data_IF_054729331264
#
_entry.id   IF_054729331264
#
_cell.length_a   1.000
_cell.length_b   1.000
_cell.length_c   1.000
_cell.angle_alpha   90.00
_cell.angle_beta   90.00
_cell.angle_gamma   90.00
#
_symmetry.space_group_name_H-M   'P 1'
#
loop_
_entity.id
_entity.type
_entity.pdbx_description
1 polymer ?
#
# COMPACT_ATOMS: atom_id res chain seq x y z
N UNK A 1 -13.04 8.42 -3.14
CA UNK A 1 -11.98 8.34 -1.44
C UNK A 1 -11.67 9.44 -1.64
N UNK A 2 -10.72 9.89 -0.38
CA UNK A 2 -9.86 10.61 -0.19
C UNK A 2 -8.85 10.14 0.79
N UNK A 3 -7.57 10.48 0.01
CA UNK A 3 -6.22 9.75 0.45
C UNK A 3 -5.60 10.84 0.62
N UNK A 4 -4.33 10.52 0.91
CA UNK A 4 -2.80 11.54 1.04
C UNK A 4 -1.59 10.93 0.68
N UNK A 5 -0.74 11.13 0.04
CA UNK A 5 0.34 10.86 0.09
C UNK A 5 1.90 11.53 0.11
N UNK A 6 1.16 12.75 0.84
CA UNK A 6 2.26 13.46 1.33
C UNK A 6 1.62 14.90 2.18
N UNK A 7 2.28 15.51 3.34
CA UNK A 7 1.71 16.12 3.84
C UNK A 7 1.22 17.53 3.46
N UNK A 8 1.19 17.82 2.04
CA UNK A 8 1.14 18.95 0.75
C UNK A 8 -0.52 18.29 0.21
N UNK A 9 -0.65 17.28 0.07
CA UNK A 9 -1.37 16.79 -1.01
C UNK A 9 -2.43 16.54 -0.87
N UNK A 10 -3.49 16.12 -1.15
CA UNK A 10 -4.95 15.57 -1.18
C UNK A 10 -5.42 14.72 -2.34
N UNK A 11 -5.78 13.88 -2.39
CA UNK A 11 -6.06 12.72 -3.51
C UNK A 11 -7.24 12.28 -3.67
N UNK A 12 -8.23 12.88 -4.21
CA UNK A 12 -9.63 12.75 -4.69
C UNK A 12 -9.72 11.44 -5.65
N UNK A 13 -10.30 10.13 -5.58
CA UNK A 13 -11.25 9.82 -6.21
C UNK A 13 -12.64 8.53 -6.64
N UNK A 14 -12.78 8.53 -7.57
CA UNK A 14 -13.86 7.84 -6.94
C UNK A 14 -14.25 6.71 -6.09
N UNK A 15 -15.49 6.64 -5.71
CA UNK A 15 -15.96 5.75 -4.60
C UNK A 15 -15.36 4.06 -5.08
N UNK A 16 -15.00 3.45 -3.75
CA UNK A 16 -14.57 2.55 -4.44
C UNK A 16 -13.48 2.21 -5.70
N UNK A 17 -12.12 3.49 -5.40
CA UNK A 17 -11.17 3.56 -6.06
C UNK A 17 -10.10 3.82 -5.28
N UNK A 18 -9.10 3.19 -5.08
CA UNK A 18 -7.78 2.60 -4.46
C UNK A 18 -6.71 2.19 -5.34
N UNK A 19 -5.48 2.34 -4.75
CA UNK A 19 -4.26 1.09 -5.09
C UNK A 19 -4.53 -0.13 -5.36
N UNK A 20 -5.49 -0.96 -4.49
CA UNK A 20 -5.19 -2.18 -4.13
C UNK A 20 -6.04 -2.60 -5.28
N UNK A 21 -7.34 -1.73 -5.32
CA UNK A 21 -8.61 -2.29 -6.54
C UNK A 21 -8.00 -2.52 -7.62
N UNK A 22 -7.31 -1.41 -7.88
CA UNK A 22 -6.33 -1.65 -9.57
C UNK A 22 -4.84 -2.78 -9.63
N UNK A 23 -4.67 -3.00 -8.49
CA UNK A 23 -3.92 -4.03 -8.48
C UNK A 23 -4.38 -5.58 -8.45
N UNK A 24 -5.46 -5.75 -7.58
CA UNK A 24 -6.83 -6.52 -7.75
C UNK A 24 -7.04 -7.41 -9.13
N UNK A 25 -7.72 -6.17 -9.58
CA UNK A 25 -8.52 -6.24 -11.12
C UNK A 25 -6.87 -6.82 -12.09
N UNK A 26 -5.53 -6.33 -11.76
CA UNK A 26 -4.51 -7.37 -12.35
C UNK A 26 -4.38 -8.27 -12.22
N UNK A 27 -4.50 -9.04 -10.82
CA UNK A 27 -4.25 -10.03 -10.11
C UNK A 27 -5.41 -11.37 -10.54
N UNK A 28 -6.54 -10.26 -10.87
CA UNK A 28 -7.90 -11.43 -11.84
C UNK A 28 -7.68 -11.87 -12.66
N UNK A 29 -7.10 -11.10 -13.62
CA UNK A 29 -6.77 -11.20 -14.99
C UNK A 29 -5.78 -11.92 -15.09
N UNK A 30 -4.62 -12.27 -14.25
CA UNK A 30 -4.02 -13.17 -14.42
C UNK A 30 -3.73 -14.68 -13.48
N UNK A 31 -5.29 -14.61 -12.83
CA UNK A 31 -5.11 -16.23 -11.74
C UNK A 31 -3.90 -15.42 -10.89
N UNK A 32 -3.72 -14.59 -10.26
CA UNK A 32 -2.86 -14.19 -9.20
C UNK A 32 -3.30 -14.19 -7.98
N UNK A 33 -3.53 -15.07 -6.75
CA UNK A 33 -4.23 -15.22 -5.57
C UNK A 33 -3.60 -13.76 -4.43
N UNK A 34 -4.02 -12.61 -3.75
CA UNK A 34 -3.49 -12.08 -2.90
C UNK A 34 -2.26 -12.26 -2.44
N UNK A 35 -2.53 -13.57 -1.67
CA UNK A 35 -1.48 -14.03 -0.74
C UNK A 35 -0.42 -15.03 -1.36
N UNK A 36 -0.28 -14.37 -2.85
CA UNK A 36 1.01 -14.35 -3.81
C UNK A 36 1.81 -13.15 -3.74
N UNK A 37 1.09 -11.78 -3.19
CA UNK A 37 1.46 -10.50 -4.03
C UNK A 37 2.25 -9.95 -2.75
N UNK A 38 3.21 -9.04 -2.82
CA UNK A 38 4.06 -8.14 -2.09
C UNK A 38 3.68 -6.76 -2.36
N UNK A 39 2.93 -6.51 -0.98
CA UNK A 39 3.38 -4.69 -1.18
C UNK A 39 3.83 -3.85 -0.59
N UNK A 40 4.64 -3.07 -1.28
CA UNK A 40 5.67 -2.17 -0.14
C UNK A 40 4.66 -0.43 -0.34
N UNK A 41 5.02 0.20 0.54
CA UNK A 41 4.18 1.36 0.87
C UNK A 41 4.33 2.03 2.03
N UNK A 42 4.12 3.34 2.29
CA UNK A 42 4.60 3.87 2.96
C UNK A 42 3.62 5.32 3.85
N UNK A 43 2.47 5.85 2.48
CA UNK A 43 1.63 6.40 2.53
C UNK A 43 0.02 6.34 2.69
N UNK A 44 -1.05 6.87 3.52
CA UNK A 44 -2.43 6.28 3.53
C UNK A 44 -2.80 6.04 1.93
N UNK A 45 -2.76 6.30 1.27
CA UNK A 45 -3.25 5.42 -0.07
C UNK A 45 -2.82 4.00 -0.26
N UNK A 46 -1.43 3.42 0.16
CA UNK A 46 -1.08 1.96 0.16
C UNK A 46 -1.96 1.31 1.46
N UNK A 47 -2.73 1.80 2.44
CA UNK A 47 -3.14 0.83 3.52
C UNK A 47 -4.45 -0.01 2.93
N UNK A 48 -4.65 0.13 1.94
CA UNK A 48 -5.72 -1.06 1.40
C UNK A 48 -4.44 -2.39 0.90
N UNK A 49 -3.48 -1.64 0.38
CA UNK A 49 -2.67 -3.04 -0.40
C UNK A 49 -1.92 -3.39 0.48
N UNK A 50 -1.36 -2.74 1.60
CA UNK A 50 -0.52 -2.90 2.60
C UNK A 50 -1.57 -3.86 3.96
N UNK A 51 -2.97 -4.34 3.89
CA UNK A 51 -3.97 -4.72 4.29
C UNK A 51 -4.04 -6.31 3.97
N UNK A 52 -4.54 -6.18 2.48
CA UNK A 52 -4.93 -7.17 1.83
C UNK A 52 -4.11 -8.03 1.04
N UNK A 53 -2.59 -7.78 0.47
CA UNK A 53 -1.60 -8.33 0.38
C UNK A 53 -0.85 -9.48 1.28
N UNK A 54 -0.68 -10.55 0.94
CA UNK A 54 0.13 -11.55 1.17
C UNK A 54 0.58 -11.53 1.85
N UNK A 55 1.62 -10.46 1.30
CA UNK A 55 3.31 -10.01 2.34
C UNK A 55 3.35 -8.07 2.28
N UNK A 56 2.86 -7.87 3.01
CA UNK A 56 2.88 -6.80 3.14
C UNK A 56 4.35 -5.59 3.68
N UNK A 57 5.00 -4.89 3.81
CA UNK A 57 6.14 -3.90 4.37
C UNK A 57 6.32 -2.44 4.06
N UNK A 58 6.14 -1.77 5.43
CA UNK A 58 6.24 -0.60 5.58
C UNK A 58 7.86 -0.19 5.28
N UNK A 59 7.52 1.49 4.24
CA UNK A 59 8.96 1.47 4.61
C UNK A 59 9.13 2.25 5.91
N UNK A 60 10.93 2.67 6.95
CA UNK A 60 10.76 3.06 7.57
C UNK A 60 10.31 4.89 7.90
N UNK A 61 10.71 5.51 6.80
CA UNK A 61 9.61 6.91 6.87
C UNK A 61 8.26 6.78 7.17
N UNK A 62 7.63 5.97 7.24
CA UNK A 62 6.14 5.35 6.73
C UNK A 62 5.47 6.03 8.77
N UNK A 63 4.52 6.49 8.50
CA UNK A 63 3.59 6.68 9.94
C UNK A 63 3.71 5.46 10.84
N UNK A 64 3.34 5.90 11.77
CA UNK A 64 3.30 4.79 12.97
C UNK A 64 1.72 3.98 12.64
N UNK A 65 0.99 4.44 11.92
CA UNK A 65 -0.62 3.89 11.79
C UNK A 65 -0.11 2.89 10.47
N UNK A 66 0.51 3.12 9.50
CA UNK A 66 1.06 2.26 8.28
C UNK A 66 2.13 1.22 8.75
N UNK A 67 2.99 1.54 9.55
CA UNK A 67 3.85 0.35 10.00
C UNK A 67 2.86 -0.34 10.77
N UNK A 68 2.15 -0.08 11.38
CA UNK A 68 1.15 -1.27 12.48
C UNK A 68 0.11 -2.10 11.31
N UNK A 69 -0.02 -1.81 10.34
CA UNK A 69 -0.97 -2.66 9.28
C UNK A 69 0.03 -3.76 8.34
N UNK A 70 1.43 -3.12 8.17
CA UNK A 70 2.59 -4.16 7.93
C UNK A 70 3.02 -4.84 8.44
N UNK A 71 3.37 -6.49 7.99
CA UNK A 71 3.64 -7.85 7.90
C UNK A 71 5.28 -6.92 8.62
N UNK A 72 5.69 -6.35 7.65
CA UNK A 72 7.03 -5.81 7.92
C UNK A 72 7.74 -4.58 7.85
N UNK A 73 8.95 -4.07 8.13
CA UNK A 73 9.56 -2.82 8.24
C UNK A 73 10.84 -2.90 7.31
N UNK A 74 10.51 -2.23 6.27
CA UNK A 74 11.83 -2.05 5.21
C UNK A 74 12.74 -1.15 6.00
N UNK A 75 14.14 -0.92 5.83
CA UNK A 75 14.49 0.34 6.28
C UNK A 75 14.46 1.92 5.50
N UNK A 76 14.66 2.90 5.71
CA UNK A 76 14.28 3.86 5.12
C UNK A 76 14.52 4.28 3.41
N UNK A 77 13.69 4.68 2.50
CA UNK A 77 14.19 5.12 0.94
C UNK A 77 15.17 5.60 1.00
N UNK A 78 16.25 6.38 1.65
CA UNK A 78 17.63 6.82 1.25
C UNK A 78 18.58 5.69 1.61
N UNK A 79 18.25 4.60 2.08
CA UNK A 79 18.87 3.75 2.29
C UNK A 79 18.84 2.36 1.49
N UNK A 80 17.95 2.45 0.13
CA UNK A 80 17.92 1.36 -0.22
C UNK A 80 16.85 0.36 0.10
N UNK A 81 16.01 0.97 1.32
CA UNK A 81 14.58 0.10 1.48
C UNK A 81 13.60 0.20 0.83
#
# INVERSE_FOLDING_TARGET
>A
SITSSGSTNIEINSHGVSKWEGLQHFCQLWGIAPEKVMAFGDAENDREALTEAGYSVAMENASSKIKEIAKFVAPHHNEDG
#
